data_IF_217058975167
#
_entry.id   IF_217058975167
#
_cell.length_a   1.000
_cell.length_b   1.000
_cell.length_c   1.000
_cell.angle_alpha   90.00
_cell.angle_beta   90.00
_cell.angle_gamma   90.00
#
_symmetry.space_group_name_H-M   'P 1'
#
loop_
_entity.id
_entity.type
_entity.pdbx_description
1 polymer ?
#
# COMPACT_ATOMS: atom_id res chain seq x y z
N UNK A 1 1.52 0.85 16.87
CA UNK A 1 2.18 1.07 15.68
C UNK A 1 0.31 1.99 15.23
N UNK A 2 1.50 3.34 14.69
CA UNK A 2 0.36 3.90 13.65
C UNK A 2 0.52 3.93 12.21
N UNK A 3 -0.71 4.09 11.32
CA UNK A 3 -0.25 4.34 10.04
C UNK A 3 -1.35 5.65 9.54
N UNK A 4 -0.03 6.43 8.78
CA UNK A 4 -0.75 7.49 8.03
C UNK A 4 -1.18 7.29 6.63
N UNK A 5 -2.23 7.95 5.84
CA UNK A 5 -2.72 7.53 4.75
C UNK A 5 -2.01 8.78 3.82
N UNK A 6 -1.02 8.24 3.16
CA UNK A 6 -0.58 9.77 2.65
C UNK A 6 -1.15 10.03 1.14
N UNK A 7 -1.77 8.47 0.41
CA UNK A 7 -2.67 8.34 -0.74
C UNK A 7 -3.05 7.16 -0.77
N UNK A 8 -4.81 7.46 -1.03
CA UNK A 8 -5.91 6.43 -1.35
C UNK A 8 -6.67 6.21 -2.70
N UNK A 9 -6.01 7.03 -3.32
CA UNK A 9 -6.57 6.88 -4.46
C UNK A 9 -6.39 5.99 -5.16
N UNK A 10 -7.36 5.49 -6.18
CA UNK A 10 -7.35 3.96 -6.83
C UNK A 10 -7.09 4.43 -8.48
N UNK A 11 -6.24 3.45 -8.98
CA UNK A 11 -5.55 3.54 -10.46
C UNK A 11 -5.22 4.81 -10.71
N UNK A 12 -5.31 5.82 -10.32
CA UNK A 12 -4.52 7.44 -10.53
C UNK A 12 -4.76 8.26 -9.38
N UNK A 13 -4.19 9.52 -9.52
CA UNK A 13 -4.42 10.16 -8.41
C UNK A 13 -5.47 11.29 -9.02
N UNK A 14 -6.07 11.62 -7.49
CA UNK A 14 -7.93 12.04 -7.91
C UNK A 14 -7.17 14.08 -7.26
N UNK A 15 -7.75 15.06 -7.35
CA UNK A 15 -7.34 15.88 -7.03
C UNK A 15 -7.31 16.36 -4.93
N UNK A 16 -8.05 15.43 -4.18
CA UNK A 16 -7.94 15.44 -3.10
C UNK A 16 -7.17 14.03 -2.33
N UNK A 17 -6.34 13.33 -3.28
CA UNK A 17 -5.72 12.00 -2.54
C UNK A 17 -4.25 12.01 -3.64
N UNK A 18 -3.46 11.82 -3.42
CA UNK A 18 -2.53 11.51 -4.37
C UNK A 18 -3.16 9.56 -4.83
N UNK A 19 -2.26 8.43 -5.56
CA UNK A 19 -2.45 7.36 -5.13
C UNK A 19 -1.57 6.51 -4.24
N UNK A 20 -1.87 5.21 -4.17
CA UNK A 20 -1.80 5.02 -3.48
C UNK A 20 -0.31 4.84 -2.37
N UNK A 21 0.26 4.85 -1.44
CA UNK A 21 0.89 5.31 -0.53
C UNK A 21 0.56 5.44 1.36
N UNK A 22 1.22 4.45 1.99
CA UNK A 22 0.68 4.23 3.21
C UNK A 22 2.08 4.28 3.87
N UNK A 23 1.86 5.02 5.02
CA UNK A 23 3.31 5.43 6.02
C UNK A 23 2.90 4.42 7.59
N UNK A 24 3.88 3.73 7.62
CA UNK A 24 3.81 2.65 9.11
C UNK A 24 4.63 3.29 9.96
N UNK A 25 4.36 3.31 10.90
CA UNK A 25 5.72 3.69 11.97
C UNK A 25 5.13 3.05 13.68
N UNK A 26 6.13 2.42 13.62
CA UNK A 26 6.56 1.83 15.37
C UNK A 26 7.74 2.01 15.75
N UNK A 27 8.07 2.02 17.11
CA UNK A 27 9.29 2.47 17.91
C UNK A 27 10.54 3.18 16.95
N UNK A 28 10.25 4.05 16.43
CA UNK A 28 10.99 5.26 15.62
C UNK A 28 10.92 4.68 14.23
N UNK A 29 10.70 3.44 13.91
CA UNK A 29 10.88 3.04 12.03
C UNK A 29 9.75 3.31 11.21
N UNK A 30 9.91 3.79 10.15
CA UNK A 30 9.35 4.44 8.97
C UNK A 30 9.35 3.47 7.87
N UNK A 31 8.21 2.80 8.21
CA UNK A 31 8.32 1.82 6.53
C UNK A 31 6.90 2.43 5.69
N UNK A 32 7.21 2.43 4.52
CA UNK A 32 6.43 3.26 3.14
C UNK A 32 5.43 1.76 2.81
N UNK A 33 4.27 1.49 2.89
CA UNK A 33 3.49 0.66 1.78
C UNK A 33 3.37 0.95 0.72
N UNK A 34 3.40 0.85 -0.38
CA UNK A 34 3.65 1.13 -1.88
C UNK A 34 3.99 2.69 -1.94
N UNK A 35 4.32 3.55 -2.96
CA UNK A 35 4.66 4.56 -3.15
C UNK A 35 3.96 5.54 -4.35
N UNK A 36 2.34 5.29 -4.97
CA UNK A 36 2.08 5.93 -6.46
C UNK A 36 2.54 7.24 -7.07
N UNK A 37 2.14 7.41 -7.73
CA UNK A 37 2.28 8.82 -8.41
C UNK A 37 1.30 10.03 -7.55
N UNK A 38 2.40 10.79 -7.13
CA UNK A 38 1.50 12.11 -6.42
C UNK A 38 2.38 11.89 -5.04
N UNK A 39 2.28 10.68 -4.36
CA UNK A 39 2.35 10.69 -3.38
C UNK A 39 3.58 10.91 -2.10
N UNK A 40 4.78 11.02 -3.28
CA UNK A 40 6.01 11.34 -2.79
C UNK A 40 6.18 13.20 -2.50
N UNK A 41 5.38 13.62 -2.96
CA UNK A 41 5.09 15.19 -2.80
C UNK A 41 4.38 15.44 -1.86
N UNK A 42 3.05 14.47 -1.24
CA UNK A 42 2.51 14.53 -0.17
C UNK A 42 3.02 13.90 1.19
N UNK A 43 3.77 12.76 0.88
CA UNK A 43 5.05 12.61 2.13
C UNK A 43 5.29 13.22 2.61
N UNK A 44 5.61 14.21 2.38
CA UNK A 44 7.16 15.14 2.90
C UNK A 44 5.96 16.15 4.22
N UNK A 45 5.12 15.98 3.90
CA UNK A 45 4.50 16.71 4.48
C UNK A 45 4.11 15.91 6.00
N UNK A 46 4.87 14.18 6.29
CA UNK A 46 4.73 13.58 6.99
C UNK A 46 5.57 13.36 8.24
N UNK A 47 6.73 13.03 6.86
CA UNK A 47 7.86 12.68 7.54
C UNK A 47 8.75 12.98 6.21
N UNK A 48 10.20 13.55 7.00
CA UNK A 48 11.33 13.89 5.85
C UNK A 48 11.66 12.35 5.06
N UNK A 49 12.15 12.96 3.76
CA UNK A 49 12.61 12.14 3.07
C UNK A 49 13.74 10.90 3.06
N UNK A 50 14.74 11.39 4.19
CA UNK A 50 15.92 10.89 4.93
C UNK A 50 15.44 9.70 5.96
N UNK A 51 14.63 10.04 6.48
CA UNK A 51 13.43 9.50 7.52
C UNK A 51 13.04 7.82 7.39
N UNK A 52 12.82 7.63 6.34
CA UNK A 52 12.69 6.04 5.05
C UNK A 52 13.14 5.43 5.73
N UNK A 53 12.84 4.58 7.16
CA UNK A 53 13.53 3.23 7.07
C UNK A 53 13.24 1.97 5.72
N UNK A 54 12.32 2.04 5.27
CA UNK A 54 11.92 0.91 4.04
C UNK A 54 10.74 0.89 3.11
N UNK A 55 10.87 0.49 1.97
CA UNK A 55 9.72 0.82 1.18
C UNK A 55 8.91 -0.55 0.49
N UNK A 56 7.96 -1.14 0.65
CA UNK A 56 7.34 -2.20 0.40
C UNK A 56 6.22 -1.62 -1.00
N UNK A 57 6.85 -2.55 -1.80
CA UNK A 57 6.03 -2.42 -2.98
C UNK A 57 4.90 -3.37 -3.15
N UNK A 58 3.54 -3.33 -2.98
CA UNK A 58 2.53 -4.55 -2.90
C UNK A 58 3.01 -4.73 -4.89
N UNK A 59 2.74 -4.02 -5.65
CA UNK A 59 2.74 -4.97 -7.40
C UNK A 59 3.34 -3.65 -8.28
N UNK A 60 3.39 -3.69 -8.90
CA UNK A 60 4.48 -2.78 -10.29
C UNK A 60 3.18 -2.01 -10.93
N UNK A 61 2.16 -1.39 -10.70
CA UNK A 61 1.36 -0.49 -11.39
C UNK A 61 1.72 0.61 -11.26
N UNK A 62 1.48 1.94 -11.81
CA UNK A 62 1.98 2.72 -11.83
C UNK A 62 1.73 3.62 -10.40
N UNK A 63 0.19 3.13 -10.00
CA UNK A 63 -0.34 4.06 -8.84
C UNK A 63 -0.05 3.36 -7.94
N UNK A 64 1.23 2.15 -7.81
CA UNK A 64 1.51 1.72 -6.44
C UNK A 64 3.17 1.97 -6.08
N UNK A 65 3.72 2.77 -7.65
CA UNK A 65 5.04 2.77 -7.58
C UNK A 65 5.63 3.47 -8.35
N UNK A 66 5.06 4.48 -8.88
CA UNK A 66 5.59 5.28 -9.93
C UNK A 66 6.87 6.87 -8.96
N UNK A 67 6.22 6.62 -8.25
CA UNK A 67 7.00 8.01 -7.31
C UNK A 67 8.05 7.62 -6.88
N UNK A 68 8.86 5.87 -6.92
CA UNK A 68 10.26 6.03 -6.67
C UNK A 68 11.19 6.70 -7.20
N UNK A 69 10.47 6.45 -9.01
CA UNK A 69 11.28 7.40 -9.99
C UNK A 69 12.23 8.42 -9.42
N UNK A 70 11.12 9.45 -8.77
CA UNK A 70 11.14 10.44 -8.13
C UNK A 70 11.74 10.92 -6.43
N UNK A 71 11.51 9.66 -5.81
CA UNK A 71 12.64 9.41 -4.83
C UNK A 71 13.65 8.72 -5.32
N UNK A 72 14.42 8.37 -6.29
CA UNK A 72 15.46 8.21 -6.67
C UNK A 72 16.21 9.37 -7.32
N UNK A 73 15.84 10.33 -7.50
CA UNK A 73 16.09 11.51 -7.79
C UNK A 73 16.47 12.91 -6.64
N UNK A 74 15.29 12.37 -5.56
CA UNK A 74 15.61 13.23 -4.02
C UNK A 74 16.50 12.58 -3.64
N UNK A 75 17.27 11.18 -3.11
CA UNK A 75 17.95 10.64 -2.88
C UNK A 75 19.18 10.74 -3.33
N UNK A 76 19.87 11.02 -4.82
CA UNK A 76 20.51 10.92 -5.71
C UNK A 76 21.53 12.49 -5.65
N UNK A 77 20.72 13.51 -5.07
CA UNK A 77 21.00 14.42 -5.41
C UNK A 77 20.46 15.85 -4.00
N UNK A 78 20.26 14.67 -3.11
CA UNK A 78 20.67 15.52 -1.72
C UNK A 78 20.86 16.43 -0.99
N UNK A 79 20.83 17.42 -0.62
CA UNK A 79 21.92 18.38 0.11
C UNK A 79 22.92 18.18 0.91
N UNK A 80 22.79 17.14 1.15
CA UNK A 80 24.13 16.88 2.04
C UNK A 80 24.71 15.62 1.39
N UNK A 81 24.60 14.82 -0.13
CA UNK A 81 25.36 14.35 -0.89
C UNK A 81 24.07 13.07 -1.24
N UNK A 82 24.80 11.96 -1.70
CA UNK A 82 23.95 11.19 -2.07
C UNK A 82 23.52 10.59 -0.75
N UNK A 83 21.91 9.87 -0.46
CA UNK A 83 21.50 8.99 0.64
C UNK A 83 21.98 7.70 0.32
N UNK A 84 22.86 6.87 1.70
CA UNK A 84 22.23 5.50 1.94
C UNK A 84 21.49 4.54 0.94
N UNK A 85 21.53 3.59 0.08
CA UNK A 85 20.61 2.47 -0.73
C UNK A 85 19.38 2.21 0.39
N UNK A 86 18.15 2.79 -0.22
CA UNK A 86 17.49 2.93 0.47
C UNK A 86 16.60 0.77 0.46
N UNK A 87 16.57 0.06 1.38
CA UNK A 87 15.72 -0.95 1.48
C UNK A 87 14.14 -1.27 0.80
N UNK A 88 14.22 -1.94 -0.33
CA UNK A 88 13.05 -1.84 -0.73
C UNK A 88 12.60 -3.02 -1.30
N UNK A 89 11.80 -4.11 -0.51
CA UNK A 89 10.99 -5.21 -0.95
C UNK A 89 9.66 -4.98 -2.20
N UNK A 90 9.91 -6.19 -3.06
CA UNK A 90 9.11 -5.13 -4.27
C UNK A 90 9.07 -6.51 -4.78
N UNK A 91 8.17 -6.64 -6.22
CA UNK A 91 8.38 -7.88 -6.87
C UNK A 91 9.21 -8.08 -7.68
N UNK A 92 9.19 -9.27 -8.31
CA UNK A 92 10.67 -9.63 -9.56
C UNK A 92 10.02 -8.32 -10.39
N UNK A 93 11.68 -7.92 -11.14
CA UNK A 93 11.22 -7.31 -12.31
C UNK A 93 10.99 -6.06 -11.57
N UNK A 94 11.29 -5.52 -10.58
CA UNK A 94 10.93 -4.01 -9.80
C UNK A 94 12.07 -2.94 -10.35
N UNK A 95 13.49 -3.56 -9.68
CA UNK A 95 14.60 -2.16 -10.49
C UNK A 95 14.42 -1.89 -12.37
N UNK A 96 14.22 -3.10 -12.93
CA UNK A 96 14.07 -2.71 -14.26
C UNK A 96 12.83 -2.32 -15.25
N UNK A 97 11.51 -2.16 -14.32
CA UNK A 97 10.36 -1.78 -14.69
C UNK A 97 10.24 -0.38 -13.98
N UNK A 98 11.16 0.15 -13.06
CA UNK A 98 11.36 1.44 -12.57
C UNK A 98 12.29 2.15 -13.90
N UNK A 99 13.38 1.31 -13.81
CA UNK A 99 14.56 2.33 -14.81
C UNK A 99 14.24 2.26 -16.07
N UNK A 100 13.25 1.68 -16.50
CA UNK A 100 12.45 2.10 -17.68
C UNK A 100 11.58 2.72 -18.07
N UNK A 101 11.09 3.12 -16.61
CA UNK A 101 9.68 4.38 -16.36
C UNK A 101 10.59 5.77 -16.40
N UNK A 102 12.34 5.54 -15.55
CA UNK A 102 12.63 6.89 -15.12
C UNK A 102 13.64 7.13 -16.55
N UNK A 103 13.70 6.33 -17.67
CA UNK A 103 14.25 6.58 -18.77
C UNK A 103 15.89 6.37 -18.48
N UNK A 104 16.26 5.61 -17.31
CA UNK A 104 17.75 5.33 -17.07
C UNK A 104 18.04 3.64 -17.16
N UNK A 105 18.92 3.46 -17.04
CA UNK A 105 19.87 2.26 -16.98
C UNK A 105 20.13 2.32 -15.18
N UNK A 106 19.24 1.05 -14.90
CA UNK A 106 19.37 0.48 -13.56
C UNK A 106 20.29 0.87 -13.09
N UNK A 107 21.81 0.63 -13.43
CA UNK A 107 23.08 1.05 -12.33
C UNK A 107 23.09 2.28 -12.09
N UNK A 108 22.46 3.55 -12.93
CA UNK A 108 23.06 4.67 -13.20
C UNK A 108 21.90 5.38 -12.52
N UNK A 109 20.92 5.02 -11.63
CA UNK A 109 19.73 5.89 -10.97
C UNK A 109 18.94 4.80 -10.07
N UNK A 110 18.54 3.83 -10.27
CA UNK A 110 17.70 2.96 -8.94
C UNK A 110 18.21 2.47 -8.39
N UNK A 111 19.78 1.64 -8.48
CA UNK A 111 20.48 0.80 -7.86
C UNK A 111 21.20 1.33 -7.02
N UNK A 112 21.86 2.72 -7.47
CA UNK A 112 22.01 3.87 -6.40
C UNK A 112 21.40 4.32 -5.18
N UNK A 113 19.84 4.44 -5.20
CA UNK A 113 19.09 4.63 -4.80
C UNK A 113 18.64 3.85 -3.67
N UNK A 114 18.35 2.75 -4.03
CA UNK A 114 17.81 1.28 -3.50
C UNK A 114 18.55 -0.04 -3.43
N UNK A 115 18.41 -0.52 -2.53
CA UNK A 115 18.80 -2.19 -2.12
C UNK A 115 17.40 -2.78 -2.61
N UNK A 116 17.40 -3.28 -3.61
CA UNK A 116 15.74 -4.01 -4.23
C UNK A 116 16.19 -5.24 -3.56
N UNK A 117 15.18 -6.30 -2.71
CA UNK A 117 14.95 -7.45 -1.85
C UNK A 117 13.56 -8.03 -2.99
N UNK A 118 13.78 -9.19 -3.45
CA UNK A 118 12.53 -9.84 -3.83
C UNK A 118 11.42 -10.03 -3.43
N UNK A 119 10.05 -9.88 -3.07
CA UNK A 119 8.91 -10.82 -2.51
C UNK A 119 8.87 -11.86 -2.67
N UNK A 120 8.78 -12.57 -1.79
CA UNK A 120 8.30 -14.17 -1.70
C UNK A 120 7.23 -13.86 -0.55
N UNK A 121 5.95 -14.79 -0.70
CA UNK A 121 4.98 -15.50 0.15
C UNK A 121 5.80 -15.71 1.67
N UNK A 122 5.64 -15.72 3.15
CA UNK A 122 6.37 -15.81 3.92
C UNK A 122 6.75 -15.04 4.55
N UNK A 123 6.92 -15.43 5.71
CA UNK A 123 7.27 -14.25 7.08
C UNK A 123 9.04 -13.67 7.07
N UNK A 124 8.95 -12.44 7.45
CA UNK A 124 10.27 -12.07 7.76
C UNK A 124 10.60 -10.58 8.41
N UNK A 125 11.73 -10.00 9.01
CA UNK A 125 11.53 -9.00 9.78
C UNK A 125 11.89 -7.66 8.84
N UNK A 126 11.67 -6.59 8.95
CA UNK A 126 11.26 -5.13 8.57
C UNK A 126 11.56 -4.01 9.18
N UNK A 127 12.94 -3.42 10.00
CA UNK A 127 12.99 -3.07 11.36
C UNK A 127 11.63 -3.46 12.49
N UNK A 128 11.11 -2.70 13.61
CA UNK A 128 10.62 -3.68 13.89
C UNK A 128 9.15 -4.66 13.90
N UNK A 129 8.69 -4.70 12.79
CA UNK A 129 7.77 -5.22 11.99
C UNK A 129 8.05 -6.73 11.44
N UNK A 130 7.17 -7.74 12.37
CA UNK A 130 7.31 -9.02 11.70
C UNK A 130 6.24 -8.57 10.31
N UNK A 131 7.06 -8.73 9.29
CA UNK A 131 5.84 -9.16 7.96
C UNK A 131 5.66 -9.91 7.39
N UNK A 132 4.50 -10.05 6.90
CA UNK A 132 4.23 -11.90 6.12
C UNK A 132 3.57 -11.00 5.08
N UNK A 133 4.11 -11.88 3.67
CA UNK A 133 3.14 -11.74 2.80
C UNK A 133 2.97 -12.77 2.07
N UNK A 134 1.55 -12.38 1.31
CA UNK A 134 1.17 -13.66 0.47
C UNK A 134 0.36 -12.82 -0.89
N UNK A 135 0.87 -14.16 -1.59
CA UNK A 135 -0.03 -13.69 -2.88
C UNK A 135 -1.73 -13.46 -3.00
N UNK A 136 -2.02 -12.01 -3.38
CA UNK A 136 -3.35 -12.05 -4.34
C UNK A 136 -3.62 -12.14 -4.88
N UNK A 137 -4.83 -11.99 -5.51
CA UNK A 137 -5.57 -11.79 -6.97
C UNK A 137 -5.56 -11.05 -7.54
N UNK A 138 -4.83 -10.45 -8.83
CA UNK A 138 -5.06 -9.22 -9.49
C UNK A 138 -4.35 -9.92 -11.03
N UNK A 139 -4.46 -8.80 -11.64
CA UNK A 139 -4.16 -8.91 -13.26
C UNK A 139 -2.47 -9.04 -13.69
N UNK A 140 -1.75 -8.88 -12.27
CA UNK A 140 -0.30 -9.08 -12.13
C UNK A 140 0.53 -9.37 -11.01
N UNK A 141 1.45 -10.27 -10.49
CA UNK A 141 1.94 -10.54 -9.47
C UNK A 141 1.68 -9.42 -8.48
N UNK A 142 0.86 -9.31 -7.32
CA UNK A 142 1.02 -9.15 -6.30
C UNK A 142 0.45 -9.53 -4.65
N UNK A 143 1.21 -8.89 -4.16
CA UNK A 143 1.28 -9.35 -2.90
C UNK A 143 0.48 -8.37 -1.70
N UNK A 144 -0.13 -9.33 -0.83
CA UNK A 144 -1.01 -8.39 0.47
C UNK A 144 0.52 -8.34 1.64
N UNK A 145 -0.24 -7.81 2.46
CA UNK A 145 1.08 -7.60 3.64
C UNK A 145 0.20 -8.01 4.77
N UNK A 146 0.40 -8.47 6.17
CA UNK A 146 0.20 -8.47 7.32
C UNK A 146 1.97 -8.06 8.11
N UNK A 147 1.40 -6.61 8.72
CA UNK A 147 2.56 -5.96 10.03
C UNK A 147 1.88 -6.29 11.09
N UNK A 148 3.11 -7.03 12.11
CA UNK A 148 2.89 -7.47 13.33
C UNK A 148 4.38 -6.35 14.31
N UNK A 149 3.77 -5.00 15.01
CA UNK A 149 4.68 -4.84 15.93
C UNK A 149 3.76 -4.43 17.21
N UNK A 150 4.72 -4.13 18.22
CA UNK A 150 3.92 -3.50 19.52
C UNK A 150 2.82 -4.36 19.95
N UNK A 151 2.31 -5.91 19.86
CA UNK A 151 1.02 -6.59 19.95
C UNK A 151 0.06 -6.11 19.21
N UNK A 152 0.30 -5.52 18.13
CA UNK A 152 -0.94 -4.87 16.94
C UNK A 152 -0.64 -5.30 15.85
N UNK A 153 -1.80 -5.65 14.83
CA UNK A 153 -1.92 -6.19 13.80
C UNK A 153 -2.10 -5.49 12.63
N UNK A 154 -1.95 -4.96 11.95
CA UNK A 154 -2.19 -4.10 10.51
C UNK A 154 -2.41 -5.31 9.15
N UNK A 155 -3.86 -5.28 8.65
CA UNK A 155 -3.36 -6.18 7.52
C UNK A 155 -3.73 -5.27 6.34
N UNK A 156 -2.98 -5.09 4.88
CA UNK A 156 -2.94 -4.56 3.74
C UNK A 156 -3.58 -5.30 2.27
N UNK A 157 -4.19 -5.21 2.25
CA UNK A 157 -4.82 -6.16 1.03
C UNK A 157 -3.94 -6.14 -0.38
N UNK A 158 -3.50 -4.74 -0.45
CA UNK A 158 -3.22 -4.51 -2.07
C UNK A 158 -3.97 -4.48 -2.87
N UNK A 159 -3.98 -4.53 -3.87
CA UNK A 159 -5.06 -4.52 -5.06
C UNK A 159 -5.62 -5.90 -5.00
N UNK A 160 -6.75 -6.58 -5.11
CA UNK A 160 -7.00 -7.82 -4.90
C UNK A 160 -8.64 -8.21 -5.56
N UNK A 161 -8.85 -8.81 -6.88
CA UNK A 161 -10.15 -9.91 -6.09
C UNK A 161 -10.44 -10.25 -5.25
N UNK A 162 -11.74 -11.24 -5.40
CA UNK A 162 -11.71 -11.82 -4.15
C UNK A 162 -10.75 -13.16 -4.26
N UNK A 163 -10.09 -13.12 -2.25
CA UNK A 163 -8.81 -13.86 -2.12
C UNK A 163 -9.18 -14.32 -0.82
N UNK A 164 -9.28 -15.95 -0.70
CA UNK A 164 -8.76 -16.76 0.25
C UNK A 164 -7.72 -16.65 1.31
N UNK A 165 -7.02 -15.69 0.79
CA UNK A 165 -5.25 -15.91 0.91
C UNK A 165 -5.52 -14.10 1.69
N UNK A 166 -6.08 -13.26 1.22
CA UNK A 166 -6.08 -12.01 1.82
C UNK A 166 -7.12 -12.61 3.29
N UNK A 167 -7.88 -12.88 3.25
CA UNK A 167 -8.93 -13.47 4.35
C UNK A 167 -7.90 -13.98 5.44
N UNK A 168 -6.86 -14.95 5.09
CA UNK A 168 -5.97 -15.81 5.93
C UNK A 168 -5.01 -14.92 6.75
N UNK A 169 -4.21 -14.02 5.64
CA UNK A 169 -3.52 -12.95 6.23
C UNK A 169 -3.89 -12.08 7.06
N UNK A 170 -5.29 -11.49 6.80
CA UNK A 170 -5.70 -10.45 7.59
C UNK A 170 -6.86 -11.57 8.83
N UNK A 171 -6.27 -12.09 8.99
CA UNK A 171 -6.87 -12.96 10.52
C UNK A 171 -6.54 -12.45 11.58
N UNK A 172 -7.55 -11.85 12.59
CA UNK A 172 -7.21 -11.25 13.57
C UNK A 172 -6.62 -10.16 13.43
N UNK A 173 -6.69 -9.25 12.82
CA UNK A 173 -5.80 -7.91 12.29
C UNK A 173 -6.80 -7.00 13.00
N UNK A 174 -5.67 -6.20 13.97
CA UNK A 174 -6.61 -4.88 14.96
C UNK A 174 -7.36 -4.25 13.57
N UNK A 175 -6.60 -3.96 12.54
CA UNK A 175 -6.94 -2.68 11.55
C UNK A 175 -6.98 -3.47 10.14
N UNK A 176 -7.60 -3.67 9.38
CA UNK A 176 -7.71 -4.14 7.98
C UNK A 176 -8.17 -2.60 6.75
N UNK A 177 -6.57 -2.88 6.27
CA UNK A 177 -6.80 -1.66 5.23
C UNK A 177 -7.01 -1.93 3.87
N UNK A 178 -8.28 -2.52 3.45
CA UNK A 178 -8.77 -2.73 2.25
C UNK A 178 -9.39 -1.87 0.87
N UNK A 179 -8.64 -2.58 -0.16
CA UNK A 179 -9.13 -2.04 -1.43
C UNK A 179 -10.97 -1.70 -1.39
N UNK A 180 -10.91 -1.01 -2.28
CA UNK A 180 -12.69 -1.04 -2.74
C UNK A 180 -12.46 -0.20 -3.83
N UNK A 181 -12.15 -0.45 -4.88
CA UNK A 181 -12.03 0.33 -6.08
C UNK A 181 -13.40 -0.03 -7.10
N UNK A 182 -14.31 -1.25 -7.05
CA UNK A 182 -15.30 -1.26 -7.77
C UNK A 182 -16.59 -0.85 -6.51
N UNK A 183 -17.60 -0.52 -7.20
CA UNK A 183 -18.99 -0.09 -7.23
C UNK A 183 -19.96 -1.30 -7.54
N UNK A 184 -20.59 -1.83 -6.08
CA UNK A 184 -21.41 -3.19 -6.39
C UNK A 184 -22.73 -2.55 -7.33
N UNK A 185 -23.22 -3.97 -8.28
CA UNK A 185 -23.92 -3.43 -9.45
C UNK A 185 -23.40 -2.80 -10.52
N UNK A 186 -22.44 -2.49 -10.70
CA UNK A 186 -21.81 -2.00 -12.07
C UNK A 186 -20.67 -2.96 -12.79
N UNK A 187 -21.14 -2.93 -13.51
CA UNK A 187 -19.72 -4.27 -14.71
C UNK A 187 -18.33 -3.98 -14.53
N UNK A 188 -18.25 -5.09 -13.53
CA UNK A 188 -16.70 -5.01 -12.90
C UNK A 188 -16.08 -6.46 -13.87
N UNK A 189 -14.65 -5.97 -14.03
CA UNK A 189 -14.00 -7.35 -14.44
C UNK A 189 -13.92 -8.33 -13.48
N UNK A 190 -13.85 -9.30 -13.57
CA UNK A 190 -13.94 -10.44 -12.25
C UNK A 190 -12.07 -10.32 -11.98
N UNK A 191 -11.88 -10.86 -10.90
CA UNK A 191 -10.74 -11.24 -10.09
C UNK A 191 -9.27 -9.75 -10.36
N UNK A 192 -9.76 -8.52 -10.18
CA UNK A 192 -9.20 -8.00 -10.18
C UNK A 192 -9.02 -6.33 -9.31
N UNK A 193 -10.35 -6.27 -8.76
CA UNK A 193 -10.28 -5.79 -7.73
C UNK A 193 -11.90 -6.31 -6.66
N UNK A 194 -12.12 -5.30 -5.42
CA UNK A 194 -13.12 -5.45 -4.84
C UNK A 194 -13.98 -4.41 -5.09
N UNK A 195 -15.41 -4.91 -4.43
CA UNK A 195 -16.34 -3.64 -4.09
C UNK A 195 -16.31 -3.51 -2.48
N UNK A 196 -16.89 -2.42 -2.10
CA UNK A 196 -16.68 -2.22 -0.46
C UNK A 196 -17.63 -3.40 -0.41
N UNK A 197 -18.34 -3.78 -0.77
CA UNK A 197 -19.34 -5.32 -0.20
C UNK A 197 -18.30 -6.29 0.13
N UNK A 198 -17.60 -6.50 -0.99
CA UNK A 198 -16.65 -7.96 -1.02
C UNK A 198 -15.39 -7.20 0.26
N UNK A 199 -14.91 -6.01 -0.07
CA UNK A 199 -13.51 -6.23 1.05
C UNK A 199 -14.57 -6.31 2.65
N UNK A 200 -15.52 -5.52 3.24
CA UNK A 200 -16.90 -5.75 3.73
C UNK A 200 -16.38 -7.40 4.47
N UNK A 201 -16.82 -8.25 3.30
CA UNK A 201 -16.69 -9.70 3.59
C UNK A 201 -15.84 -10.36 4.18
N UNK A 202 -14.59 -10.07 3.52
CA UNK A 202 -13.63 -10.40 3.82
C UNK A 202 -12.72 -10.11 5.26
N UNK A 203 -13.22 -8.61 5.26
CA UNK A 203 -12.43 -8.47 6.59
C UNK A 203 -13.35 -8.86 7.41
N UNK A 204 -15.27 -9.04 7.42
CA UNK A 204 -15.74 -9.77 8.40
C UNK A 204 -15.50 -11.46 8.77
N UNK A 205 -14.79 -11.91 7.71
CA UNK A 205 -14.35 -13.34 7.15
C UNK A 205 -13.37 -13.63 8.46
N UNK A 206 -12.14 -12.42 8.12
CA UNK A 206 -11.11 -12.38 8.44
C UNK A 206 -10.84 -12.27 10.25
N UNK A 207 -12.39 -12.17 10.86
CA UNK A 207 -12.33 -11.50 12.15
C UNK A 207 -11.49 -10.02 12.56
N UNK A 208 -11.49 -9.06 11.31
CA UNK A 208 -10.73 -7.96 11.76
C UNK A 208 -11.59 -6.94 12.99
N UNK A 209 -10.67 -5.97 13.31
CA UNK A 209 -11.14 -5.14 14.39
C UNK A 209 -11.98 -4.06 13.97
N UNK A 210 -11.52 -3.39 12.89
CA UNK A 210 -12.09 -2.13 11.88
C UNK A 210 -11.04 -2.76 10.92
N UNK A 211 -12.44 -1.61 10.36
CA UNK A 211 -12.15 -2.23 8.67
C UNK A 211 -11.88 -0.42 7.76
N UNK A 212 -10.94 -0.03 7.20
CA UNK A 212 -10.88 1.24 6.12
C UNK A 212 -10.52 0.70 4.70
N UNK A 213 -11.36 1.61 3.93
CA UNK A 213 -11.54 1.37 2.85
C UNK A 213 -10.77 2.32 2.25
N UNK A 214 -9.66 1.40 0.90
CA UNK A 214 -8.94 2.56 0.01
C UNK A 214 -8.80 2.10 -0.72
N UNK A 215 -8.07 2.65 -1.87
CA UNK A 215 -7.53 2.50 -3.34
C UNK A 215 -9.05 2.95 -4.36
N UNK A 216 -9.80 3.93 -3.64
CA UNK A 216 -11.09 4.74 -3.96
C UNK A 216 -10.75 5.33 -5.06
N UNK A 217 -11.47 4.94 -6.43
CA UNK A 217 -11.18 5.63 -7.86
C UNK A 217 -11.99 7.16 -7.70
N UNK A 218 -10.99 8.03 -7.92
CA UNK A 218 -11.47 9.32 -7.91
C UNK A 218 -13.28 9.72 -8.39
N UNK A 219 -13.43 8.68 -9.52
CA UNK A 219 -14.65 9.37 -10.25
C UNK A 219 -15.88 8.54 -9.38
N UNK A 220 -15.78 7.34 -8.80
CA UNK A 220 -16.58 7.04 -7.80
C UNK A 220 -17.38 7.18 -7.19
N UNK A 221 -18.48 7.40 -6.78
CA UNK A 221 -19.32 8.01 -5.31
C UNK A 221 -18.90 6.71 -4.24
N UNK A 222 -18.28 7.81 -3.34
CA UNK A 222 -17.37 6.80 -2.14
C UNK A 222 -18.49 6.63 -1.34
N UNK A 223 -19.18 7.59 -1.27
CA UNK A 223 -20.87 7.06 -0.17
C UNK A 223 -21.49 5.87 -0.88
N UNK A 224 -21.70 5.91 -1.43
CA UNK A 224 -22.39 4.46 -2.17
C UNK A 224 -21.17 3.23 -1.56
N UNK A 225 -20.15 4.01 -2.36
CA UNK A 225 -18.73 2.74 -1.95
C UNK A 225 -19.39 2.12 0.00
N UNK A 226 -19.21 3.40 0.65
CA UNK A 226 -19.17 2.97 2.16
C UNK A 226 -21.01 2.33 2.75
N UNK A 227 -21.52 2.88 2.17
CA UNK A 227 -22.77 2.18 2.17
C UNK A 227 -23.25 0.84 1.47
N UNK A 228 -22.90 0.09 0.69
CA UNK A 228 -22.33 -1.13 -0.12
C UNK A 228 -21.83 -2.05 0.89
N UNK A 229 -20.86 -1.77 1.67
CA UNK A 229 -19.82 -1.97 2.52
C UNK A 229 -20.73 -2.21 4.25
N UNK A 230 -21.23 -1.18 4.78
CA UNK A 230 -21.95 -1.30 5.99
C UNK A 230 -22.73 -2.16 6.24
N UNK A 231 -23.58 -3.01 5.85
CA UNK A 231 -23.89 -4.37 6.04
C UNK A 231 -23.78 -5.66 5.91
N UNK A 232 -22.08 -5.34 5.53
CA UNK A 232 -21.47 -6.75 5.38
C UNK A 232 -19.65 -7.13 6.38
N UNK A 233 -19.99 -5.67 7.50
CA UNK A 233 -18.58 -5.58 8.25
C UNK A 233 -19.36 -4.77 9.36
N UNK A 234 -19.91 -5.89 10.60
CA UNK A 234 -20.12 -5.47 11.76
C UNK A 234 -19.47 -4.74 12.64
N UNK A 235 -18.58 -4.55 12.47
CA UNK A 235 -17.04 -3.42 13.33
C UNK A 235 -16.71 -2.17 13.14
N UNK A 236 -16.17 -1.53 13.32
CA UNK A 236 -15.75 0.25 13.36
C UNK A 236 -15.71 0.01 11.39
N UNK A 237 -15.68 1.15 10.44
CA UNK A 237 -15.57 0.85 9.10
C UNK A 237 -15.54 2.61 8.88
N UNK A 238 -14.06 2.78 7.76
CA UNK A 238 -14.55 4.05 7.11
C UNK A 238 -14.00 4.40 6.19
N UNK A 239 -13.71 5.17 5.28
CA UNK A 239 -12.82 5.47 4.26
C UNK A 239 -11.83 6.32 4.81
N UNK A 240 -10.93 5.63 3.52
CA UNK A 240 -9.35 6.25 3.84
C UNK A 240 -9.25 7.51 3.26
N UNK A 241 -8.34 8.83 3.35
CA UNK A 241 -8.76 9.93 2.98
C UNK A 241 -7.10 10.42 3.26
N UNK A 242 -6.71 11.31 2.65
CA UNK A 242 -5.46 11.55 2.43
C UNK A 242 -5.24 12.87 3.66
N UNK A 243 -4.09 12.51 4.23
CA UNK A 243 -3.66 12.54 6.04
C UNK A 243 -4.32 12.35 7.06
N UNK A 244 -5.31 11.29 6.80
CA UNK A 244 -5.96 10.65 7.95
C UNK A 244 -5.07 9.64 8.55
N UNK A 245 -4.37 9.66 9.73
CA UNK A 245 -3.57 9.25 11.05
C UNK A 245 -5.01 7.95 11.83
N UNK A 246 -4.47 6.74 11.64
CA UNK A 246 -5.02 6.32 12.48
C UNK A 246 -3.86 5.84 13.86
N UNK A 247 -4.12 5.37 14.71
CA UNK A 247 -3.55 4.29 15.66
C UNK A 247 -3.98 2.95 15.90
N UNK A 248 -3.25 2.02 15.49
CA UNK A 248 -3.62 0.64 15.36
C UNK A 248 -3.77 -0.45 16.13
#
# INVERSE_FOLDING_TARGET
>A
MRITVIGCSGSFPGPASPASCYLVEADGFRLLLDLGNGALGALQNHAPLDGIGAVCLSHLHGDHCLDMCSYAVARTYAPGGAMPPLPVWAPAGAPERLARAQGTNISDGIARSFAFRELAPGTRQIGPFEVTTAHVNHSVEAFGFRLAAGGKVLAYSADTGESPALVKLAAGADLMLCEASFVEGDPNPPGVHLTGRQAAQHAAQAGAGALLLTHLVPWNDQDRVLADAAPAFPGPLSLARAGLTVDV
#
